data_IF_652699655858
#
_entry.id   IF_652699655858
#
_cell.length_a   1.000
_cell.length_b   1.000
_cell.length_c   1.000
_cell.angle_alpha   90.00
_cell.angle_beta   90.00
_cell.angle_gamma   90.00
#
_symmetry.space_group_name_H-M   'P 1'
#
loop_
_entity.id
_entity.type
_entity.pdbx_description
1 polymer ?
#
# COMPACT_ATOMS: atom_id res chain seq x y z
N UNK A 1 -16.69 7.94 12.28
CA UNK A 1 -15.68 7.16 12.06
C UNK A 1 -14.06 7.32 12.01
N UNK A 2 -13.82 9.03 11.59
CA UNK A 2 -13.11 9.95 11.58
C UNK A 2 -12.02 9.88 12.53
N UNK A 3 -12.66 9.42 13.76
CA UNK A 3 -11.82 10.18 15.32
C UNK A 3 -11.41 8.41 15.66
N UNK A 4 -11.33 7.49 15.28
CA UNK A 4 -10.90 5.99 16.09
C UNK A 4 -9.30 5.47 15.02
N UNK A 5 -8.55 6.39 16.32
CA UNK A 5 -7.37 5.96 15.49
C UNK A 5 -6.26 4.58 15.30
N UNK A 6 -7.69 3.21 15.46
CA UNK A 6 -7.25 2.09 14.99
C UNK A 6 -7.80 2.05 13.92
N UNK A 7 -7.80 2.93 12.90
CA UNK A 7 -8.87 2.29 11.67
C UNK A 7 -7.50 3.18 10.78
N UNK A 8 -7.80 2.52 9.72
CA UNK A 8 -6.76 2.89 8.87
C UNK A 8 -7.52 4.39 7.93
N UNK A 9 -6.81 5.29 7.72
CA UNK A 9 -6.93 6.62 7.47
C UNK A 9 -7.54 6.10 5.67
N UNK A 10 -8.81 6.81 5.14
CA UNK A 10 -9.41 7.01 3.99
C UNK A 10 -9.50 8.18 3.36
N UNK A 11 -10.12 8.18 2.14
CA UNK A 11 -10.64 9.65 1.62
C UNK A 11 -9.73 10.82 1.45
N UNK A 12 -8.14 10.43 1.81
CA UNK A 12 -7.35 10.99 0.94
C UNK A 12 -6.86 10.37 -0.19
N UNK A 13 -6.73 11.87 -0.95
CA UNK A 13 -6.10 11.90 -2.48
C UNK A 13 -4.51 11.29 -2.71
N UNK A 14 -4.20 11.42 -3.54
CA UNK A 14 -2.66 11.26 -3.28
C UNK A 14 -1.97 12.52 -2.91
N UNK A 15 -2.24 13.65 -3.31
CA UNK A 15 -1.54 15.28 -3.37
C UNK A 15 -1.84 15.39 -1.95
N UNK A 16 -3.22 14.86 -1.11
CA UNK A 16 -3.57 14.93 0.26
C UNK A 16 -2.05 14.37 1.50
N UNK A 17 -1.81 13.04 0.63
CA UNK A 17 -0.81 12.49 0.91
C UNK A 17 0.73 12.94 1.53
N UNK A 18 1.09 13.94 -0.32
CA UNK A 18 2.08 14.59 -0.16
C UNK A 18 2.01 15.64 1.02
N UNK A 19 0.85 16.53 0.97
CA UNK A 19 0.90 17.59 2.25
C UNK A 19 0.82 17.12 3.59
N UNK A 20 0.41 16.10 3.88
CA UNK A 20 0.51 15.20 5.52
C UNK A 20 1.99 14.69 5.55
N UNK A 21 2.93 14.33 4.46
CA UNK A 21 3.99 13.81 4.63
C UNK A 21 5.24 15.93 4.87
N UNK A 22 4.57 16.21 3.99
CA UNK A 22 5.58 17.71 4.31
C UNK A 22 5.54 18.33 5.96
N UNK A 23 4.13 18.14 6.36
CA UNK A 23 4.06 18.25 7.67
C UNK A 23 4.51 17.84 8.96
N UNK A 24 4.15 16.20 8.54
CA UNK A 24 5.09 15.35 9.12
C UNK A 24 6.73 15.22 9.48
N UNK A 25 7.33 15.70 8.17
CA UNK A 25 8.53 16.19 8.08
C UNK A 25 9.25 17.44 8.41
N UNK A 26 8.48 18.25 8.51
CA UNK A 26 8.64 19.60 9.12
C UNK A 26 8.61 19.45 11.20
N UNK A 27 7.60 18.35 11.56
CA UNK A 27 7.43 18.39 13.05
C UNK A 27 8.66 17.45 13.69
N UNK A 28 9.21 16.72 12.55
CA UNK A 28 9.91 15.29 13.12
C UNK A 28 11.03 15.25 12.68
N UNK A 29 11.70 16.10 11.66
CA UNK A 29 12.79 16.29 10.84
C UNK A 29 13.50 15.12 10.31
N UNK A 30 12.77 13.85 10.08
CA UNK A 30 12.50 13.00 8.97
C UNK A 30 12.36 13.16 7.71
N UNK A 31 12.35 12.04 6.38
CA UNK A 31 11.94 12.06 5.61
C UNK A 31 10.70 11.14 5.07
N UNK A 32 9.59 11.25 5.72
CA UNK A 32 8.58 10.25 5.02
C UNK A 32 8.43 10.78 3.42
N UNK A 33 7.55 9.64 3.02
CA UNK A 33 7.24 9.59 2.06
C UNK A 33 6.07 8.55 1.67
N UNK A 34 5.33 8.06 0.32
CA UNK A 34 4.58 7.19 0.40
C UNK A 34 5.69 6.32 0.19
N UNK A 35 5.62 4.77 -0.19
CA UNK A 35 6.95 3.59 -1.05
C UNK A 35 6.24 3.65 -2.21
N UNK A 36 7.49 3.63 -3.32
CA UNK A 36 7.60 2.93 -4.57
C UNK A 36 6.76 1.54 -4.71
N UNK A 37 6.47 1.29 -5.58
CA UNK A 37 4.93 0.69 -6.00
C UNK A 37 6.32 -0.92 -5.91
N UNK A 38 7.43 -0.85 -6.06
CA UNK A 38 8.53 -1.86 -6.41
C UNK A 38 8.57 -2.28 -4.71
N UNK A 39 8.90 -1.31 -3.54
CA UNK A 39 9.28 -1.42 -2.15
C UNK A 39 8.00 -1.86 -1.80
N UNK A 40 6.81 -1.44 -1.55
CA UNK A 40 5.80 -2.09 -1.40
C UNK A 40 5.38 -3.51 -1.32
N UNK A 41 5.59 -4.21 -3.23
CA UNK A 41 5.50 -5.53 -3.34
C UNK A 41 6.70 -5.91 -2.67
N UNK A 42 8.47 -5.89 -2.89
CA UNK A 42 8.95 -6.16 -1.92
C UNK A 42 8.85 -6.00 -0.24
N UNK A 43 7.77 -5.75 0.29
CA UNK A 43 7.79 -5.32 1.53
C UNK A 43 6.75 -6.60 1.74
N UNK A 44 5.57 -6.32 1.10
CA UNK A 44 4.74 -7.22 1.05
C UNK A 44 4.87 -8.57 0.47
N UNK A 45 5.37 -9.20 -0.01
CA UNK A 45 6.16 -10.02 -0.41
C UNK A 45 6.99 -11.08 1.09
N UNK A 46 7.29 -10.12 2.10
CA UNK A 46 8.09 -10.73 3.37
C UNK A 46 9.88 -10.08 3.20
N UNK A 47 10.29 -9.10 2.28
CA UNK A 47 11.61 -8.94 2.21
C UNK A 47 12.08 -9.80 1.71
N UNK A 48 13.39 -9.99 2.54
CA UNK A 48 14.51 -11.39 2.19
C UNK A 48 14.31 -12.60 3.50
N UNK A 49 12.77 -12.38 3.71
CA UNK A 49 11.94 -13.64 4.18
C UNK A 49 11.10 -14.41 3.73
N UNK A 50 10.68 -13.83 2.63
CA UNK A 50 9.70 -14.65 1.59
C UNK A 50 9.33 -15.51 1.73
N UNK A 51 8.36 -15.71 1.80
CA UNK A 51 8.14 -17.55 1.65
C UNK A 51 7.35 -18.21 0.43
N UNK A 52 7.19 -16.93 -0.11
CA UNK A 52 6.49 -16.99 -1.53
C UNK A 52 5.10 -17.71 -1.92
N UNK A 53 4.51 -16.62 -0.81
CA UNK A 53 2.76 -16.87 -0.25
C UNK A 53 2.45 -16.01 -1.94
N UNK A 54 1.54 -16.34 -1.98
CA UNK A 54 0.28 -15.38 -3.19
C UNK A 54 -0.26 -14.34 -2.10
N UNK A 55 -0.31 -14.17 -0.97
CA UNK A 55 -1.02 -13.13 -0.06
C UNK A 55 0.30 -12.63 0.66
N UNK A 56 0.08 -11.33 1.27
CA UNK A 56 1.21 -11.45 2.54
C UNK A 56 1.01 -11.83 3.66
N UNK A 57 1.63 -13.02 3.90
CA UNK A 57 1.88 -13.81 5.03
C UNK A 57 1.04 -15.03 5.02
N UNK A 58 0.20 -15.25 3.67
CA UNK A 58 0.24 -16.49 3.70
C UNK A 58 -0.79 -16.71 2.13
N UNK A 59 -1.44 -18.29 2.05
CA UNK A 59 -1.76 -18.59 0.48
C UNK A 59 -3.08 -18.40 0.85
N UNK A 60 -3.73 -18.19 2.08
CA UNK A 60 -5.40 -17.81 2.65
C UNK A 60 -5.61 -16.67 3.15
N UNK A 61 -6.12 -15.83 1.82
CA UNK A 61 -6.52 -14.13 1.83
C UNK A 61 -7.17 -14.20 3.20
N UNK A 62 -7.93 -14.53 3.38
CA UNK A 62 -8.87 -14.65 5.09
C UNK A 62 -7.78 -14.71 5.97
N UNK A 63 -7.19 -15.18 6.29
CA UNK A 63 -6.33 -15.33 7.32
C UNK A 63 -5.37 -14.16 7.74
N UNK A 64 -4.95 -13.28 6.39
CA UNK A 64 -4.11 -11.78 7.13
C UNK A 64 -4.62 -10.81 6.22
N UNK A 65 -5.87 -10.86 5.20
CA UNK A 65 -6.48 -9.40 5.07
C UNK A 65 -8.12 -9.40 5.36
N UNK A 66 -8.62 -8.21 5.03
CA UNK A 66 -10.37 -8.02 4.70
C UNK A 66 -10.73 -7.67 3.54
N UNK A 67 -11.65 -8.43 2.83
CA UNK A 67 -11.81 -8.40 1.37
C UNK A 67 -13.62 -8.95 1.37
N UNK A 68 -13.94 -9.13 0.18
CA UNK A 68 -15.60 -9.16 0.18
C UNK A 68 -16.20 -10.76 0.46
N UNK A 69 -15.04 -11.18 0.70
CA UNK A 69 -15.68 -12.51 1.76
C UNK A 69 -16.01 -12.48 3.04
N UNK A 70 -15.43 -11.51 3.79
CA UNK A 70 -15.31 -11.32 5.58
C UNK A 70 -15.09 -10.04 6.28
N UNK A 71 -15.13 -8.97 5.09
CA UNK A 71 -15.17 -7.55 5.63
C UNK A 71 -16.85 -7.51 5.89
N UNK A 72 -17.64 -7.98 5.57
CA UNK A 72 -18.85 -6.74 5.68
C UNK A 72 -19.08 -6.03 5.33
N UNK A 73 -18.88 -5.44 3.87
CA UNK A 73 -18.59 -4.01 2.89
C UNK A 73 -18.12 -2.67 3.91
N UNK A 74 -16.77 -3.02 4.63
CA UNK A 74 -16.72 -2.22 5.73
C UNK A 74 -15.22 -1.79 6.04
N UNK A 75 -14.30 -1.49 6.12
CA UNK A 75 -12.93 -0.96 6.52
C UNK A 75 -12.89 -1.91 7.97
N UNK A 76 -11.64 -1.90 8.42
CA UNK A 76 -11.72 -2.85 9.97
C UNK A 76 -10.46 -2.01 10.72
N UNK A 77 -10.23 -2.07 12.16
CA UNK A 77 -9.27 -2.03 12.98
C UNK A 77 -8.19 -2.64 12.32
N UNK A 78 -7.36 -1.91 12.11
CA UNK A 78 -5.68 -2.10 11.87
C UNK A 78 -4.96 -3.46 12.77
N UNK A 79 -4.24 -4.34 12.18
CA UNK A 79 -3.42 -5.29 12.91
C UNK A 79 -4.13 -6.27 13.91
N UNK A 80 -5.56 -6.91 12.90
CA UNK A 80 -6.48 -7.66 13.78
C UNK A 80 -6.44 -9.05 13.00
N UNK A 81 -5.45 -8.99 11.55
CA UNK A 81 -4.63 -10.63 10.70
C UNK A 81 -3.81 -11.18 11.03
N UNK A 82 -3.36 -11.72 10.39
CA UNK A 82 -1.65 -12.81 10.36
C UNK A 82 -0.76 -11.55 9.92
N UNK A 83 0.40 -11.06 10.29
CA UNK A 83 1.51 -10.32 9.71
C UNK A 83 2.16 -11.14 9.02
N UNK A 84 2.61 -10.38 7.94
CA UNK A 84 3.31 -11.17 7.16
C UNK A 84 5.00 -11.25 8.02
N UNK A 85 6.00 -12.00 7.10
CA UNK A 85 7.28 -12.46 7.71
C UNK A 85 8.46 -11.12 7.84
N UNK A 86 8.25 -9.71 7.33
CA UNK A 86 8.60 -8.91 8.47
C UNK A 86 7.60 -8.04 9.27
N UNK A 87 6.53 -8.48 9.73
CA UNK A 87 5.84 -8.13 10.78
C UNK A 87 4.29 -6.94 10.65
N UNK A 88 4.63 -6.81 8.80
CA UNK A 88 3.66 -6.19 8.49
C UNK A 88 1.81 -6.66 8.62
N UNK A 89 1.50 -5.86 8.49
CA UNK A 89 -0.15 -5.89 8.73
C UNK A 89 -1.07 -5.40 7.81
N UNK A 90 -1.71 -5.87 7.52
CA UNK A 90 -3.07 -5.34 6.10
C UNK A 90 -2.47 -5.25 4.65
N UNK A 91 -1.17 -5.97 4.72
CA UNK A 91 -0.88 -5.51 3.09
C UNK A 91 -1.77 -6.39 2.35
N UNK A 92 -2.79 -7.08 2.49
CA UNK A 92 -3.61 -7.75 2.14
C UNK A 92 -5.17 -7.03 2.13
N UNK A 93 -5.86 -6.42 1.37
CA UNK A 93 -7.23 -6.29 1.89
C UNK A 93 -7.06 -5.35 3.00
N UNK A 94 -8.10 -5.00 3.54
CA UNK A 94 -8.58 -3.49 4.38
C UNK A 94 -8.90 -2.67 3.53
N UNK A 95 -7.84 -1.50 3.51
CA UNK A 95 -8.13 -0.61 2.15
C UNK A 95 -6.58 -0.90 1.69
N UNK A 96 -6.85 -0.25 0.14
CA UNK A 96 -5.82 -0.33 -0.71
C UNK A 96 -4.78 1.07 -0.29
N UNK A 97 -3.81 1.06 -0.78
CA UNK A 97 -2.47 1.78 -0.29
C UNK A 97 -1.80 2.69 -1.14
N UNK A 98 -1.63 3.89 -1.50
CA UNK A 98 -1.42 4.74 -1.97
C UNK A 98 0.53 4.13 -2.66
N UNK A 99 0.71 4.54 -3.33
CA UNK A 99 2.36 4.49 -4.18
C UNK A 99 2.57 5.92 -4.80
N UNK A 100 3.74 5.76 -4.49
CA UNK A 100 4.56 6.90 -5.35
C UNK A 100 4.56 7.21 -7.05
N UNK A 101 4.92 6.05 -7.57
CA UNK A 101 4.93 5.98 -9.12
C UNK A 101 3.45 6.30 -9.98
N UNK A 102 3.78 6.55 -10.68
CA UNK A 102 2.82 6.76 -11.84
C UNK A 102 3.12 5.12 -12.67
N UNK A 103 1.19 5.00 -13.05
CA UNK A 103 1.05 3.57 -13.68
C UNK A 103 1.17 3.85 -15.40
N UNK A 104 1.86 2.93 -15.47
CA UNK A 104 2.34 1.97 -16.96
C UNK A 104 1.80 0.29 -16.84
N UNK A 105 1.56 -0.13 -18.24
CA UNK A 105 2.13 -1.35 -17.96
C UNK A 105 3.69 -1.31 -18.10
N UNK A 106 3.84 -3.28 -17.43
CA UNK A 106 4.91 -3.88 -17.20
C UNK A 106 5.90 -3.42 -18.57
N UNK A 107 7.57 -2.97 -18.49
CA UNK A 107 7.84 -3.74 -20.04
C UNK A 107 8.78 -4.36 -19.61
N UNK A 108 9.39 -5.28 -20.77
CA UNK A 108 10.27 -6.49 -20.69
C UNK A 108 11.52 -5.77 -20.66
N UNK A 109 12.21 -5.55 -19.10
CA UNK A 109 13.26 -5.44 -18.79
C UNK A 109 13.56 -5.68 -17.21
N UNK A 110 14.95 -5.63 -16.76
CA UNK A 110 15.09 -5.79 -15.35
C UNK A 110 15.83 -4.37 -15.11
N UNK A 111 15.24 -3.64 -13.96
CA UNK A 111 15.53 -2.44 -13.59
C UNK A 111 15.83 -3.04 -11.77
N UNK A 112 17.00 -2.25 -11.62
CA UNK A 112 16.40 -2.34 -10.37
C UNK A 112 16.01 -1.46 -9.27
N UNK A 113 15.26 -1.85 -8.44
CA UNK A 113 14.56 -0.34 -7.98
C UNK A 113 13.63 0.85 -9.05
N UNK A 114 12.77 -0.09 -9.47
CA UNK A 114 12.21 0.92 -10.63
C UNK A 114 10.82 1.49 -9.37
N UNK A 115 10.99 2.57 -10.16
CA UNK A 115 9.93 4.02 -9.71
C UNK A 115 8.93 4.41 -10.90
N UNK A 116 8.96 3.35 -12.28
CA UNK A 116 7.96 3.59 -12.86
C UNK A 116 8.36 5.06 -13.79
N UNK A 117 7.52 5.32 -14.38
CA UNK A 117 7.88 6.52 -15.56
C UNK A 117 7.30 7.76 -14.84
N UNK A 118 8.27 9.04 -15.40
CA UNK A 118 8.32 10.30 -14.99
C UNK A 118 7.15 10.94 -14.93
N UNK A 119 6.32 10.79 -15.70
CA UNK A 119 4.63 11.43 -15.78
C UNK A 119 4.10 10.16 -16.20
N UNK A 120 2.54 10.43 -15.99
CA UNK A 120 1.62 9.26 -16.23
C UNK A 120 0.11 10.26 -15.73
N UNK A 121 -0.95 9.84 -16.23
CA UNK A 121 -2.03 10.54 -15.72
C UNK A 121 -2.63 9.30 -14.36
N UNK A 122 -2.30 8.46 -14.02
CA UNK A 122 -2.60 8.02 -12.68
C UNK A 122 -1.68 6.86 -11.59
N UNK A 123 -1.80 7.45 -10.81
CA UNK A 123 -1.28 6.95 -9.54
C UNK A 123 -1.64 5.18 -9.39
N UNK A 124 -0.24 4.75 -9.09
CA UNK A 124 -0.66 3.37 -8.85
C UNK A 124 -1.18 3.13 -7.39
N UNK A 125 -2.31 1.71 -7.31
CA UNK A 125 -2.60 1.52 -5.81
C UNK A 125 -2.41 0.04 -5.40
N UNK A 126 -1.81 -0.64 -4.58
CA UNK A 126 -1.37 -1.36 -3.95
C UNK A 126 -2.57 -2.20 -3.03
N UNK A 127 -2.42 -3.94 -3.02
CA UNK A 127 -3.29 -4.30 -1.68
C UNK A 127 -4.86 -5.27 -2.02
N UNK A 128 -5.22 -4.03 -2.84
CA UNK A 128 -6.57 -4.29 -2.64
C UNK A 128 -7.36 -3.90 -0.95
N UNK A 129 -8.70 -4.19 -1.23
CA UNK A 129 -9.69 -3.31 0.00
C UNK A 129 -10.94 -4.32 -0.06
N UNK A 130 -11.64 -3.69 1.36
CA UNK A 130 -12.89 -4.60 2.09
C UNK A 130 -13.52 -5.33 0.94
N UNK A 131 -14.08 -4.57 0.10
CA UNK A 131 -14.50 -4.50 -1.17
C UNK A 131 -14.05 -5.64 -2.20
N UNK A 132 -13.19 -5.98 -2.48
CA UNK A 132 -12.32 -6.43 -3.46
C UNK A 132 -12.21 -8.08 -3.44
N UNK A 133 -12.67 -8.70 -4.30
CA UNK A 133 -12.51 -9.97 -4.44
C UNK A 133 -10.82 -10.18 -3.88
N UNK A 134 -10.95 -11.87 -3.42
CA UNK A 134 -9.34 -12.29 -3.25
C UNK A 134 -8.25 -12.35 -4.42
N UNK A 135 -8.55 -12.09 -6.05
CA UNK A 135 -8.05 -12.32 -6.97
C UNK A 135 -7.57 -10.70 -7.21
N UNK A 136 -8.19 -9.52 -6.59
CA UNK A 136 -7.16 -8.33 -6.46
C UNK A 136 -7.14 -7.52 -5.21
N UNK A 137 -7.02 -8.86 -4.66
CA UNK A 137 -5.91 -8.58 -2.92
C UNK A 137 -4.62 -9.23 -3.19
N UNK A 138 -3.77 -10.12 -4.27
CA UNK A 138 -2.70 -10.88 -4.67
C UNK A 138 -1.55 -9.93 -4.26
N UNK A 139 -0.68 -10.05 -4.34
CA UNK A 139 0.82 -9.55 -3.81
C UNK A 139 0.99 -8.72 -5.23
N UNK A 140 0.70 -9.19 -5.91
CA UNK A 140 1.18 -8.52 -7.95
C UNK A 140 -0.02 -8.22 -8.23
N UNK A 141 -0.98 -8.28 -7.66
CA UNK A 141 -2.14 -7.32 -8.52
C UNK A 141 -1.92 -5.58 -8.46
N UNK A 142 -1.88 -5.32 -9.12
CA UNK A 142 -1.95 -3.54 -9.69
C UNK A 142 -2.73 -3.15 -9.91
N UNK A 143 -3.49 -2.14 -9.40
CA UNK A 143 -4.56 -1.27 -9.58
C UNK A 143 -3.76 0.28 -9.72
N UNK A 144 -4.81 1.24 -10.01
CA UNK A 144 -4.60 2.82 -10.29
C UNK A 144 -5.90 3.28 -9.95
N UNK A 145 -5.14 4.65 -9.95
CA UNK A 145 -6.56 5.55 -9.74
C UNK A 145 -6.02 7.00 -9.41
N UNK A 146 -7.15 7.60 -9.95
CA UNK A 146 -6.38 9.68 -10.34
C UNK A 146 -6.13 10.33 -9.22
N UNK A 147 -4.77 10.91 -9.20
CA UNK A 147 -3.98 11.37 -8.02
C UNK A 147 -5.13 12.38 -7.28
N UNK A 148 -6.40 12.71 -7.65
CA UNK A 148 -6.72 14.03 -7.80
C UNK A 148 -8.17 12.75 -6.81
N UNK A 149 -8.62 11.93 -6.68
CA UNK A 149 -9.91 11.22 -6.12
C UNK A 149 -9.47 10.59 -4.50
N UNK A 150 -9.99 10.76 -3.64
CA UNK A 150 -10.23 10.72 -2.45
C UNK A 150 -11.16 9.50 -2.14
N UNK A 151 -11.07 8.22 -1.76
CA UNK A 151 -12.24 7.13 -1.38
C UNK A 151 -12.44 6.53 -0.49
N UNK A 152 -13.15 6.06 0.25
CA UNK A 152 -13.25 5.30 1.36
C UNK A 152 -12.42 4.08 1.77
N UNK A 153 -12.05 3.80 0.32
CA UNK A 153 -11.18 1.82 0.12
C UNK A 153 -9.95 2.18 -0.29
N UNK A 154 -9.64 3.68 0.06
CA UNK A 154 -8.01 3.73 -0.23
C UNK A 154 -7.37 5.03 0.07
N UNK A 155 -6.08 4.33 1.16
CA UNK A 155 -5.45 5.17 1.97
C UNK A 155 -4.09 5.05 1.70
N UNK A 156 -3.09 5.14 2.73
CA UNK A 156 -1.53 5.24 2.62
C UNK A 156 -0.60 4.42 3.97
N UNK A 157 -0.09 4.04 3.51
CA UNK A 157 1.36 3.63 4.62
C UNK A 157 2.70 4.52 4.06
N UNK A 158 2.88 4.59 5.22
CA UNK A 158 4.67 5.41 5.48
C UNK A 158 5.73 4.48 5.25
N UNK A 159 6.58 5.39 4.57
CA UNK A 159 8.01 4.94 4.10
C UNK A 159 9.07 5.74 4.79
N UNK A 160 9.86 5.47 5.37
CA UNK A 160 10.97 6.53 5.22
C UNK A 160 11.87 6.58 4.86
N UNK A 161 12.73 7.66 4.15
CA UNK A 161 14.18 7.91 3.84
C UNK A 161 14.98 7.33 4.58
N UNK A 162 16.18 6.20 4.71
CA UNK A 162 16.96 6.71 5.39
C UNK A 162 18.33 7.54 5.09
N UNK A 163 18.68 8.49 6.15
CA UNK A 163 20.01 9.59 6.03
C UNK A 163 21.13 8.15 5.15
N UNK A 164 21.57 8.31 3.94
CA UNK A 164 22.51 7.67 3.38
C UNK A 164 22.16 6.59 2.22
N UNK A 165 20.39 6.73 2.43
CA UNK A 165 19.99 5.89 0.89
C UNK A 165 20.48 7.04 -0.39
N UNK A 166 20.95 6.41 -1.46
CA UNK A 166 20.93 7.35 -3.03
C UNK A 166 19.90 7.60 -3.32
N UNK A 167 19.25 8.69 -3.83
CA UNK A 167 18.02 9.35 -4.37
C UNK A 167 17.70 8.74 -5.68
#
# INVERSE_FOLDING_TARGET
EWHNPNYPITDVSWYDCQLFFQRLDSLTGMSFRLPTEAEWEFAARGGNKSRYFRFAGSNIADSVGWGLSNAGFRKHTVGLKIPNELGLYDMTGNVSEWCSDWYAPYYIGTEPNPKGPIIGNDKIVRGGSFDNCQANSHISYRHYQQPEEATNYCGLRLALTLPNEPT
#
